data_IF_482370637021
#
_entry.id   IF_482370637021
#
_cell.length_a   1.000
_cell.length_b   1.000
_cell.length_c   1.000
_cell.angle_alpha   90.00
_cell.angle_beta   90.00
_cell.angle_gamma   90.00
#
_symmetry.space_group_name_H-M   'P 1'
#
loop_
_entity.id
_entity.type
_entity.pdbx_description
1 polymer ?
#
# COMPACT_ATOMS: atom_id res chain seq x y z
N UNK A 1 14.07 -1.78 16.53
CA UNK A 1 14.44 -2.82 15.89
C UNK A 1 13.99 -3.19 14.97
N UNK A 2 14.14 -3.43 13.36
CA UNK A 2 14.23 -3.34 12.07
C UNK A 2 14.45 -4.80 11.56
N UNK A 3 13.61 -5.62 11.72
CA UNK A 3 13.74 -6.86 11.05
C UNK A 3 14.30 -7.18 10.28
N UNK A 4 15.52 -7.35 10.46
CA UNK A 4 15.93 -8.22 8.67
C UNK A 4 15.95 -9.38 8.17
N UNK A 5 15.35 -9.74 7.29
CA UNK A 5 15.30 -10.50 6.87
C UNK A 5 16.11 -11.41 5.88
N UNK A 6 17.08 -11.88 6.34
CA UNK A 6 17.87 -12.11 5.80
C UNK A 6 17.86 -13.80 5.01
N UNK A 7 17.70 -13.26 3.66
CA UNK A 7 17.64 -14.62 2.88
C UNK A 7 18.96 -15.78 2.67
N UNK A 8 18.75 -16.72 2.62
CA UNK A 8 20.07 -17.89 2.38
C UNK A 8 19.96 -17.90 1.22
N UNK A 9 21.74 -17.37 0.67
CA UNK A 9 21.91 -17.64 -1.31
C UNK A 9 21.12 -18.99 -1.70
N UNK A 10 21.47 -20.31 -1.14
CA UNK A 10 20.55 -21.03 -1.38
C UNK A 10 18.95 -21.05 -1.86
N UNK A 11 18.06 -20.67 -0.59
CA UNK A 11 16.83 -20.53 -0.94
C UNK A 11 16.82 -19.42 -2.47
N UNK A 12 17.57 -18.33 -2.45
CA UNK A 12 17.41 -17.61 -3.89
C UNK A 12 17.50 -18.11 -4.87
N UNK A 13 18.74 -19.09 -5.00
CA UNK A 13 19.34 -20.00 -5.89
C UNK A 13 18.28 -20.86 -6.77
N UNK A 14 17.04 -21.40 -5.50
CA UNK A 14 16.48 -22.62 -6.03
C UNK A 14 14.87 -21.51 -6.45
N UNK A 15 14.90 -20.22 -5.77
CA UNK A 15 13.93 -19.60 -6.70
C UNK A 15 14.18 -18.62 -7.94
N UNK A 16 15.30 -18.80 -8.44
CA UNK A 16 16.00 -18.10 -9.66
C UNK A 16 16.09 -19.75 -10.19
N UNK A 17 15.89 -20.59 -10.45
CA UNK A 17 15.91 -22.14 -11.08
C UNK A 17 14.44 -22.28 -11.05
N UNK A 18 13.26 -21.76 -10.70
CA UNK A 18 12.18 -22.05 -11.00
C UNK A 18 11.27 -21.09 -11.95
N UNK A 19 12.04 -19.46 -11.79
CA UNK A 19 11.28 -18.56 -12.50
C UNK A 19 11.25 -18.42 -13.96
N UNK A 20 12.17 -18.62 -14.77
CA UNK A 20 12.30 -18.87 -16.20
C UNK A 20 13.28 -19.72 -16.79
N UNK A 21 13.09 -20.64 -17.68
CA UNK A 21 14.39 -20.96 -18.55
C UNK A 21 14.79 -19.50 -19.29
N UNK A 22 14.89 -18.46 -18.97
CA UNK A 22 15.66 -17.07 -18.92
C UNK A 22 16.76 -17.10 -17.82
N UNK A 23 18.08 -16.91 -18.03
CA UNK A 23 19.32 -16.50 -17.19
C UNK A 23 19.78 -15.29 -17.33
N UNK A 24 18.48 -14.93 -15.81
CA UNK A 24 19.34 -13.98 -15.41
C UNK A 24 20.68 -13.79 -15.07
N UNK A 25 21.14 -13.00 -15.50
CA UNK A 25 22.61 -11.93 -14.51
C UNK A 25 22.76 -12.25 -13.35
N UNK A 26 23.22 -12.77 -12.37
CA UNK A 26 23.72 -11.88 -10.89
C UNK A 26 23.44 -10.33 -10.93
N UNK A 27 24.00 -9.45 -11.89
CA UNK A 27 24.39 -8.19 -11.74
C UNK A 27 22.62 -7.40 -11.91
N UNK A 28 22.16 -8.13 -12.61
CA UNK A 28 20.56 -7.90 -12.92
C UNK A 28 19.79 -8.08 -11.62
N UNK A 29 19.92 -9.07 -10.79
CA UNK A 29 19.31 -9.56 -10.01
C UNK A 29 19.50 -8.75 -8.71
N UNK A 30 21.05 -8.72 -8.04
CA UNK A 30 21.36 -7.92 -7.33
C UNK A 30 20.77 -6.24 -7.67
N UNK A 31 20.53 -6.14 -8.55
CA UNK A 31 19.50 -4.67 -9.25
C UNK A 31 18.25 -4.36 -8.59
N UNK A 32 17.37 -5.83 -8.97
CA UNK A 32 16.18 -5.92 -8.85
C UNK A 32 15.41 -5.83 -7.13
N UNK A 33 16.40 -6.41 -6.69
CA UNK A 33 17.12 -6.56 -4.92
C UNK A 33 16.65 -5.00 -4.17
N UNK A 34 17.85 -4.29 -4.91
CA UNK A 34 18.18 -2.99 -4.36
C UNK A 34 17.00 -1.96 -4.87
N UNK A 35 16.19 -2.14 -6.41
CA UNK A 35 15.27 -1.41 -6.28
C UNK A 35 14.29 -1.89 -5.23
N UNK A 36 14.13 -3.07 -4.87
CA UNK A 36 12.93 -3.67 -4.01
C UNK A 36 13.40 -2.82 -2.92
N UNK A 37 14.64 -3.39 -2.00
CA UNK A 37 15.09 -2.36 -0.76
C UNK A 37 14.84 -1.61 -0.49
N UNK A 38 14.86 -0.04 -1.58
CA UNK A 38 14.68 1.02 -1.45
C UNK A 38 13.07 1.53 -1.09
N UNK A 39 12.06 0.50 -1.17
CA UNK A 39 10.84 0.65 -1.60
C UNK A 39 10.16 1.24 0.26
N UNK A 40 9.54 2.29 0.85
CA UNK A 40 9.10 2.66 1.91
C UNK A 40 7.67 1.78 1.67
N UNK A 41 7.16 1.59 2.60
CA UNK A 41 5.43 0.93 2.43
C UNK A 41 5.19 2.06 3.93
N UNK A 42 3.85 2.52 3.28
CA UNK A 42 2.76 3.01 4.44
C UNK A 42 2.16 2.17 5.38
N UNK A 43 2.20 2.24 6.53
CA UNK A 43 1.33 1.15 7.25
C UNK A 43 -0.32 2.49 7.32
N UNK A 44 -0.85 1.69 7.23
CA UNK A 44 -2.35 2.06 6.80
C UNK A 44 -3.74 1.37 6.78
N UNK A 45 -4.91 1.20 8.05
CA UNK A 45 -6.36 0.47 7.74
C UNK A 45 -6.94 0.82 7.08
N UNK A 46 -7.68 0.20 5.76
CA UNK A 46 -8.64 0.37 5.21
C UNK A 46 -10.13 0.75 6.14
N UNK A 47 -10.35 1.76 5.71
CA UNK A 47 -11.52 2.33 6.21
C UNK A 47 -12.87 1.94 5.22
N UNK A 48 -12.38 2.36 3.66
CA UNK A 48 -13.93 2.06 2.58
C UNK A 48 -13.13 1.63 1.36
N UNK A 49 -14.19 1.20 0.79
CA UNK A 49 -14.08 1.22 -0.58
C UNK A 49 -15.32 1.85 -1.37
N UNK A 50 -14.81 2.94 -2.37
CA UNK A 50 -15.08 2.78 -3.61
C UNK A 50 -15.43 2.71 -4.88
N UNK A 51 -16.54 1.82 -5.59
CA UNK A 51 -16.43 1.49 -6.40
C UNK A 51 -16.68 2.89 -7.51
N UNK A 52 -17.10 3.31 -7.01
CA UNK A 52 -17.44 4.66 -8.44
C UNK A 52 -17.36 5.79 -7.92
N UNK A 53 -17.30 7.24 -8.79
CA UNK A 53 -17.59 8.55 -8.53
C UNK A 53 -18.83 8.68 -7.73
N UNK A 54 -19.69 8.18 -8.00
CA UNK A 54 -21.53 8.05 -7.61
C UNK A 54 -21.03 8.14 -6.26
N UNK A 55 -20.36 6.33 -5.44
CA UNK A 55 -20.07 6.21 -4.40
C UNK A 55 -19.05 6.92 -3.06
N UNK A 56 -18.63 7.58 -4.05
CA UNK A 56 -17.50 9.08 -3.56
C UNK A 56 -18.71 10.10 -2.44
N UNK A 57 -19.70 10.87 -4.26
CA UNK A 57 -20.73 11.60 -3.53
C UNK A 57 -21.43 11.32 -2.54
N UNK A 58 -22.45 10.04 -2.65
CA UNK A 58 -22.79 9.04 -1.57
C UNK A 58 -22.18 8.71 -0.35
N UNK A 59 -21.24 7.74 -0.38
CA UNK A 59 -20.96 7.39 0.92
C UNK A 59 -19.94 8.48 1.63
N UNK A 60 -19.20 9.01 0.92
CA UNK A 60 -18.24 9.84 2.14
C UNK A 60 -18.60 10.76 2.63
N UNK A 61 -19.89 11.76 2.45
CA UNK A 61 -19.97 12.51 3.52
C UNK A 61 -20.85 12.00 4.96
N UNK A 62 -20.58 10.56 5.33
CA UNK A 62 -21.38 10.11 5.75
C UNK A 62 -20.69 9.13 6.65
N UNK A 63 -19.83 8.31 6.21
CA UNK A 63 -19.33 6.69 6.45
C UNK A 63 -17.38 7.20 6.58
N UNK A 64 -17.15 8.42 6.75
CA UNK A 64 -15.88 8.76 7.14
C UNK A 64 -15.75 9.16 8.57
N UNK A 65 -14.71 8.56 9.40
CA UNK A 65 -15.19 8.58 10.55
C UNK A 65 -14.79 10.44 10.97
N UNK A 66 -15.19 10.52 11.89
CA UNK A 66 -14.72 11.83 12.74
C UNK A 66 -13.52 12.22 12.80
N UNK A 67 -12.92 13.16 12.20
CA UNK A 67 -11.35 13.67 12.28
C UNK A 67 -11.42 13.95 13.98
N UNK A 68 -10.19 12.16 14.54
CA UNK A 68 -10.24 12.55 15.70
C UNK A 68 -8.88 13.19 16.31
N UNK A 69 -8.23 13.89 15.31
CA UNK A 69 -7.22 14.88 15.34
C UNK A 69 -7.26 15.40 14.05
N UNK A 70 -6.79 17.31 14.32
CA UNK A 70 -6.93 18.51 13.28
C UNK A 70 -5.93 17.94 11.62
N UNK A 71 -4.81 16.93 12.27
CA UNK A 71 -4.65 16.24 10.70
C UNK A 71 -4.28 15.32 10.26
N UNK A 72 -5.57 14.05 10.88
CA UNK A 72 -5.98 12.98 9.90
C UNK A 72 -5.94 13.01 8.69
N UNK A 73 -4.75 12.24 7.97
CA UNK A 73 -5.01 12.25 6.52
C UNK A 73 -5.48 10.80 6.10
N UNK A 74 -6.64 10.62 4.73
CA UNK A 74 -7.26 9.46 4.15
C UNK A 74 -6.54 9.08 3.20
N UNK A 75 -5.58 8.60 3.24
CA UNK A 75 -4.85 7.69 1.79
C UNK A 75 -6.15 7.30 0.74
N UNK A 76 -6.30 8.14 -0.70
CA UNK A 76 -7.08 7.58 -1.58
C UNK A 76 -6.66 6.87 -2.91
N UNK A 77 -6.69 5.67 -2.43
CA UNK A 77 -5.32 4.99 -4.17
C UNK A 77 -6.19 4.17 -4.80
N UNK A 78 -6.32 4.52 -5.44
CA UNK A 78 -6.84 3.45 -6.92
C UNK A 78 -5.98 1.74 -7.35
N UNK A 79 -6.76 1.27 -7.90
CA UNK A 79 -6.24 -0.18 -7.86
C UNK A 79 -4.90 -0.04 -8.72
N UNK A 80 -4.50 0.71 -9.83
CA UNK A 80 -2.76 1.15 -9.41
C UNK A 80 -2.16 2.00 -8.95
N UNK A 81 -2.20 1.90 -7.72
CA UNK A 81 -1.53 3.18 -6.42
C UNK A 81 -1.19 4.31 -7.15
N UNK A 82 -2.55 5.34 -7.81
CA UNK A 82 -2.52 6.63 -7.76
C UNK A 82 -3.37 7.27 -7.07
N UNK A 83 -3.22 8.21 -6.18
CA UNK A 83 -3.52 9.02 -5.45
C UNK A 83 -4.99 10.00 -5.79
N UNK A 84 -5.56 9.93 -4.50
CA UNK A 84 -6.93 10.97 -5.32
C UNK A 84 -6.74 12.18 -4.11
N UNK A 85 -6.03 13.43 -4.72
CA UNK A 85 -6.88 14.50 -3.97
C UNK A 85 -7.85 15.46 -3.92
N UNK A 86 -8.16 15.31 -5.21
CA UNK A 86 -9.33 16.74 -5.64
C UNK A 86 -10.39 15.72 -6.44
N UNK A 87 -12.00 16.36 -6.72
CA UNK A 87 -12.80 15.67 -7.29
C UNK A 87 -12.27 15.37 -8.82
N UNK A 88 -11.57 15.80 -9.65
CA UNK A 88 -10.85 15.61 -10.56
C UNK A 88 -10.81 14.47 -10.85
N UNK A 89 -9.98 13.90 -9.76
CA UNK A 89 -9.18 12.74 -9.94
C UNK A 89 -10.06 11.62 -9.71
N UNK A 90 -11.35 12.16 -9.09
CA UNK A 90 -12.65 10.57 -9.20
C UNK A 90 -13.08 10.79 -10.82
N UNK A 91 -13.33 11.84 -11.33
CA UNK A 91 -13.61 11.92 -12.94
C UNK A 91 -12.47 11.26 -13.79
N UNK A 92 -11.59 11.35 -13.57
CA UNK A 92 -10.26 10.59 -14.02
C UNK A 92 -10.18 9.37 -13.94
N UNK A 93 -10.45 8.55 -13.09
CA UNK A 93 -10.35 7.19 -12.14
C UNK A 93 -11.62 6.79 -13.07
N UNK A 94 -12.99 7.33 -13.33
CA UNK A 94 -13.89 6.59 -13.72
C UNK A 94 -14.09 7.02 -15.30
N UNK A 95 -13.07 7.74 -16.16
CA UNK A 95 -12.75 7.71 -17.67
C UNK A 95 -11.86 6.17 -17.82
N UNK A 96 -10.68 6.69 -16.98
CA UNK A 96 -9.65 5.76 -17.20
C UNK A 96 -9.77 3.96 -16.57
N UNK A 97 -11.28 3.89 -16.16
CA UNK A 97 -11.40 3.01 -15.26
C UNK A 97 -10.59 2.21 -14.07
N UNK A 98 -10.02 2.69 -13.52
CA UNK A 98 -9.09 2.60 -12.21
C UNK A 98 -9.74 2.57 -11.16
N UNK A 99 -11.23 2.49 -10.69
CA UNK A 99 -12.04 1.98 -9.45
C UNK A 99 -11.40 0.51 -9.68
N UNK A 100 -11.41 0.07 -8.36
CA UNK A 100 -11.72 0.65 -6.85
C UNK A 100 -11.25 1.60 -6.62
N UNK A 101 -11.29 2.93 -5.53
CA UNK A 101 -10.26 3.96 -5.02
C UNK A 101 -10.60 3.25 -3.43
N UNK A 102 -9.77 2.79 -3.11
CA UNK A 102 -9.37 2.26 -1.37
C UNK A 102 -9.20 3.63 -0.55
N UNK A 103 -9.75 3.71 0.48
CA UNK A 103 -9.55 4.46 1.45
C UNK A 103 -9.12 4.16 2.55
N UNK A 104 -8.01 4.54 3.12
CA UNK A 104 -7.05 4.57 3.93
C UNK A 104 -6.98 5.26 5.17
N UNK A 105 -6.79 5.17 6.68
CA UNK A 105 -6.53 5.97 7.45
C UNK A 105 -5.01 5.24 7.62
N UNK A 106 -4.23 6.59 7.76
CA UNK A 106 -2.40 6.53 8.42
C UNK A 106 -2.40 5.84 9.73
N UNK A 107 -1.39 4.97 9.90
CA UNK A 107 -1.55 4.47 11.16
C UNK A 107 0.02 4.84 11.41
N UNK A 108 0.20 5.91 12.90
CA UNK A 108 0.68 6.57 13.14
C UNK A 108 2.05 5.54 14.18
N UNK A 109 3.53 6.29 14.16
CA UNK A 109 4.46 5.19 14.68
C UNK A 109 3.79 4.77 16.51
N UNK A 110 3.32 5.61 16.86
CA UNK A 110 2.38 5.14 18.32
C UNK A 110 1.66 4.37 17.97
N UNK A 111 0.88 4.31 17.13
CA UNK A 111 -0.17 2.93 17.08
C UNK A 111 0.34 2.04 17.14
N UNK A 112 1.26 2.61 15.95
CA UNK A 112 1.67 0.88 15.18
C UNK A 112 2.63 0.35 17.00
N UNK A 113 3.73 1.14 17.30
CA UNK A 113 4.17 0.55 18.46
C UNK A 113 2.83 -0.41 19.29
N UNK A 114 2.31 0.37 20.06
CA UNK A 114 1.09 0.00 20.77
C UNK A 114 0.42 -1.12 20.41
N UNK A 115 0.59 -1.62 19.22
CA UNK A 115 -0.43 -2.80 18.46
C UNK A 115 0.31 -3.71 18.71
N UNK A 116 1.80 -3.55 18.56
CA UNK A 116 3.07 -4.76 18.77
C UNK A 116 2.82 -5.38 20.36
N UNK A 117 2.61 -4.72 21.17
CA UNK A 117 2.69 -4.64 22.77
C UNK A 117 1.39 -5.00 23.09
N UNK A 118 0.38 -5.18 22.38
CA UNK A 118 -1.05 -6.38 22.51
C UNK A 118 -1.40 -7.71 22.02
N UNK A 119 -0.48 -7.80 21.29
CA UNK A 119 -0.54 -9.53 20.42
C UNK A 119 0.66 -10.06 21.18
N UNK A 120 1.42 -9.76 22.37
CA UNK A 120 2.16 -10.23 22.94
C UNK A 120 1.81 -11.24 24.66
N UNK A 121 0.55 -11.80 24.31
CA UNK A 121 -0.52 -12.22 25.38
C UNK A 121 -1.17 -13.41 24.88
#
# INVERSE_FOLDING_TARGET
MVDHKVFKVAQIRDLLNQVNDETITFSRFVEILNEQANKVFVKAELILTLESKNDWINKVPRRLPDKNRHKENFLWIDKNGCVFELGEDFAAAERMGTFPCKVYRTITVSQFENRKEGNNV
#
